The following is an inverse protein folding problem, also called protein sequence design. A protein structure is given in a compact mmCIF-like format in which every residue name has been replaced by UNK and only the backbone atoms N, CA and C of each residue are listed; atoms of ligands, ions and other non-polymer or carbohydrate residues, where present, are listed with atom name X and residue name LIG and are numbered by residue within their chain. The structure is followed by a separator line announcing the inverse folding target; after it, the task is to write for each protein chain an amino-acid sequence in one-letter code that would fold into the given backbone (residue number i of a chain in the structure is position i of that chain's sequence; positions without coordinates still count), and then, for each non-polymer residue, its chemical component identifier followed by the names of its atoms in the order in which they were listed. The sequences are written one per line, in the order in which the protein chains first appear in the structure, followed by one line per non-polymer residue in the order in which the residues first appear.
data_IF_741722179304
#
_entry.id   IF_741722179304
#
_cell.length_a   1.000
_cell.length_b   1.000
_cell.length_c   1.000
_cell.angle_alpha   90.00
_cell.angle_beta   90.00
_cell.angle_gamma   90.00
#
_symmetry.space_group_name_H-M   'P 1'
#
loop_
_entity.id
_entity.type
_entity.pdbx_description
1 polymer ?
#
# COMPACT_ATOMS: atom_id res chain seq x y z
N UNK A 1 -16.28 9.50 -59.12
CA UNK A 1 -16.74 8.94 -57.76
C UNK A 1 -15.82 7.89 -57.36
N UNK A 2 -15.47 6.34 -58.47
CA UNK A 2 -14.37 5.60 -58.17
C UNK A 2 -13.19 5.74 -58.25
N UNK A 3 -12.27 6.65 -58.44
CA UNK A 3 -11.21 6.66 -58.64
C UNK A 3 -10.74 8.00 -57.05
N UNK A 4 -11.88 9.13 -56.60
CA UNK A 4 -11.71 9.19 -55.67
C UNK A 4 -11.74 8.65 -54.31
N UNK A 5 -12.89 7.40 -54.30
CA UNK A 5 -12.97 6.48 -53.14
C UNK A 5 -12.07 5.64 -53.09
N UNK A 6 -11.12 5.16 -55.06
CA UNK A 6 -9.74 4.26 -53.98
C UNK A 6 -8.58 5.05 -53.74
N UNK A 7 -8.40 6.34 -53.60
CA UNK A 7 -7.74 7.42 -53.44
C UNK A 7 -7.95 7.75 -51.96
N UNK A 8 -8.88 7.41 -51.46
CA UNK A 8 -9.28 7.49 -49.82
C UNK A 8 -8.71 6.57 -49.35
N UNK A 9 -8.94 5.21 -49.79
CA UNK A 9 -8.97 3.79 -49.39
C UNK A 9 -7.27 3.84 -49.15
N UNK A 10 -6.66 4.08 -50.35
CA UNK A 10 -4.96 4.00 -50.38
C UNK A 10 -4.66 4.65 -49.15
N UNK A 11 -5.10 6.03 -49.09
CA UNK A 11 -4.23 7.26 -47.73
C UNK A 11 -4.73 6.42 -46.71
N UNK A 12 -5.78 5.66 -46.15
CA UNK A 12 -6.28 5.46 -44.98
C UNK A 12 -5.72 3.95 -44.92
N UNK A 13 -4.68 2.93 -45.77
CA UNK A 13 -4.39 2.04 -46.01
C UNK A 13 -3.30 2.44 -45.26
N UNK A 14 -2.28 3.59 -45.93
CA UNK A 14 -1.08 4.46 -45.52
C UNK A 14 -0.70 4.48 -44.32
N UNK A 15 -1.77 5.00 -43.74
CA UNK A 15 -1.96 5.46 -42.72
C UNK A 15 -1.93 4.37 -41.19
N UNK A 16 -2.58 3.10 -41.21
CA UNK A 16 -2.43 2.42 -40.84
C UNK A 16 -1.04 1.71 -40.54
N UNK A 17 -0.55 1.56 -41.53
CA UNK A 17 0.85 0.60 -41.56
C UNK A 17 1.78 1.38 -41.02
N UNK A 18 1.63 3.01 -41.09
CA UNK A 18 2.67 3.78 -39.56
C UNK A 18 2.39 3.76 -38.47
N UNK A 19 1.33 3.11 -38.03
CA UNK A 19 0.83 2.87 -36.49
C UNK A 19 1.58 1.33 -36.10
N UNK A 20 2.00 0.63 -37.03
CA UNK A 20 2.51 -0.65 -36.50
C UNK A 20 4.41 -0.42 -35.94
N UNK A 21 4.80 0.68 -36.24
CA UNK A 21 6.06 0.86 -35.76
C UNK A 21 6.31 1.37 -34.87
N UNK A 22 5.38 1.40 -33.83
CA UNK A 22 5.64 2.14 -32.23
C UNK A 22 6.57 1.52 -31.63
N UNK A 23 8.04 1.62 -31.37
CA UNK A 23 8.58 0.88 -30.66
C UNK A 23 8.04 0.36 -29.47
N UNK A 24 7.45 -1.46 -29.06
CA UNK A 24 6.91 -1.97 -27.42
C UNK A 24 7.71 -1.62 -26.65
N UNK A 25 7.43 -0.97 -26.01
CA UNK A 25 8.29 -0.64 -24.33
C UNK A 25 7.72 -1.65 -23.29
N UNK A 26 8.37 -2.80 -23.44
CA UNK A 26 8.07 -3.88 -22.62
C UNK A 26 8.70 -3.66 -21.06
N UNK A 27 9.00 -3.13 -20.57
CA UNK A 27 10.09 -2.79 -19.76
C UNK A 27 8.57 -2.17 -18.70
N UNK A 28 9.02 -3.09 -17.29
CA UNK A 28 7.92 -2.76 -16.46
C UNK A 28 8.81 -1.50 -15.61
N UNK A 29 8.21 -0.43 -15.81
CA UNK A 29 9.13 0.77 -15.59
C UNK A 29 9.92 0.96 -14.14
N UNK A 30 10.44 2.05 -14.54
CA UNK A 30 11.81 1.79 -12.74
C UNK A 30 10.52 1.68 -11.56
N UNK A 31 11.60 1.13 -10.40
CA UNK A 31 11.30 0.58 -8.96
C UNK A 31 11.48 2.26 -8.46
N UNK A 32 10.26 2.26 -8.46
CA UNK A 32 10.15 4.22 -6.97
C UNK A 32 10.36 3.58 -5.58
N UNK A 33 10.33 2.69 -4.99
CA UNK A 33 10.39 2.81 -4.12
C UNK A 33 11.68 1.68 -3.60
N UNK A 34 11.93 2.11 -2.28
CA UNK A 34 13.12 1.14 -1.65
C UNK A 34 13.03 0.98 -0.03
N UNK A 35 13.48 -0.62 0.25
CA UNK A 35 13.12 -0.82 1.52
C UNK A 35 13.39 0.33 2.82
N UNK A 36 14.62 1.33 2.76
CA UNK A 36 15.10 2.19 2.95
C UNK A 36 14.30 3.98 3.16
N UNK A 37 13.57 3.74 2.39
CA UNK A 37 12.12 5.26 2.25
C UNK A 37 11.10 4.86 2.89
N UNK A 38 11.17 3.24 3.30
CA UNK A 38 10.14 2.68 3.84
C UNK A 38 10.05 3.02 6.03
N UNK A 39 10.58 4.38 6.33
CA UNK A 39 10.99 4.59 7.44
C UNK A 39 10.31 5.24 8.32
N UNK A 40 9.90 5.15 9.40
CA UNK A 40 8.96 5.70 10.52
C UNK A 40 8.79 6.52 10.53
N UNK A 41 7.99 7.60 10.47
CA UNK A 41 8.01 8.90 10.58
C UNK A 41 7.87 9.84 9.27
N UNK A 42 8.52 9.15 8.42
CA UNK A 42 8.30 9.50 6.68
C UNK A 42 6.79 8.76 5.72
N UNK A 43 7.34 7.34 6.18
CA UNK A 43 6.27 6.45 5.25
C UNK A 43 4.97 6.45 5.61
N UNK A 44 5.01 5.76 7.43
CA UNK A 44 4.44 5.64 7.89
C UNK A 44 4.20 5.97 9.37
N UNK A 45 3.03 6.00 10.11
CA UNK A 45 3.31 6.03 11.44
C UNK A 45 2.35 4.91 12.58
N UNK A 46 3.27 5.05 14.11
CA UNK A 46 2.64 4.35 14.43
C UNK A 46 2.28 5.05 15.87
N UNK A 47 1.52 5.41 16.07
CA UNK A 47 0.90 6.25 17.07
C UNK A 47 -0.29 5.53 17.85
N UNK A 48 -0.53 5.99 19.42
CA UNK A 48 -1.18 5.84 20.42
C UNK A 48 -2.39 6.68 20.39
N UNK A 49 -3.33 6.24 21.11
CA UNK A 49 -5.06 7.30 21.06
C UNK A 49 -4.07 7.82 22.24
N UNK A 50 -4.85 9.15 22.61
CA UNK A 50 -4.64 10.09 23.23
C UNK A 50 -5.32 9.51 24.25
N UNK A 51 -6.46 9.24 24.89
CA UNK A 51 -6.90 8.87 25.81
C UNK A 51 -6.78 7.08 25.67
N UNK A 52 -7.24 6.20 25.11
CA UNK A 52 -6.84 4.82 25.47
C UNK A 52 -5.58 4.52 24.63
N UNK A 53 -4.03 4.23 25.50
CA UNK A 53 -3.02 3.83 25.11
C UNK A 53 -3.19 2.50 24.48
N UNK A 54 -4.11 1.53 24.66
CA UNK A 54 -4.07 -0.04 24.23
C UNK A 54 -4.94 0.30 22.60
N UNK A 55 -5.02 1.52 22.35
CA UNK A 55 -5.21 1.92 21.11
C UNK A 55 -4.00 2.15 19.97
N UNK A 56 -3.78 1.83 18.88
CA UNK A 56 -3.01 2.32 18.31
C UNK A 56 -3.18 2.13 16.72
N UNK A 57 -2.44 3.30 16.37
CA UNK A 57 -3.06 3.90 15.04
C UNK A 57 -2.13 3.44 13.92
N UNK A 58 -1.88 2.67 13.01
CA UNK A 58 -1.03 2.55 12.55
C UNK A 58 -1.32 3.45 10.60
N UNK A 59 -0.51 4.46 10.36
CA UNK A 59 -0.97 5.41 9.55
C UNK A 59 0.03 5.17 7.97
N UNK A 60 -0.21 4.73 6.74
CA UNK A 60 0.55 5.06 5.73
C UNK A 60 0.42 6.63 5.63
N UNK A 61 1.49 7.11 5.19
CA UNK A 61 1.99 8.54 4.65
C UNK A 61 2.26 8.66 3.19
N UNK A 62 2.44 7.14 2.69
CA UNK A 62 2.75 7.00 0.93
C UNK A 62 1.61 7.85 0.27
N UNK A 63 1.77 8.24 -0.85
CA UNK A 63 0.81 8.59 -1.77
C UNK A 63 -0.28 7.61 -2.20
N UNK A 64 -1.30 7.93 -2.42
CA UNK A 64 -2.20 6.97 -2.74
C UNK A 64 -2.29 6.06 -3.65
N UNK A 65 -1.01 6.22 -5.15
CA UNK A 65 -1.01 5.43 -5.90
C UNK A 65 0.01 4.06 -5.50
N UNK A 66 0.25 4.06 -3.96
CA UNK A 66 0.89 2.78 -3.31
C UNK A 66 -0.33 2.01 -2.56
N UNK A 67 -0.39 0.92 -2.65
CA UNK A 67 -0.85 -0.29 -1.71
C UNK A 67 -0.59 -0.52 -0.67
N UNK A 68 -0.38 0.58 0.66
CA UNK A 68 -0.28 -0.39 1.83
C UNK A 68 -0.15 -1.73 1.83
N UNK A 69 0.54 -2.25 2.83
CA UNK A 69 0.77 -3.61 3.19
C UNK A 69 1.90 -3.68 4.69
N UNK A 70 0.46 -3.98 5.40
CA UNK A 70 0.56 -4.14 7.00
C UNK A 70 1.14 -5.85 7.36
N UNK A 71 1.98 -5.94 8.37
CA UNK A 71 2.13 -6.51 9.19
C UNK A 71 2.15 -6.67 10.62
N UNK A 72 1.36 -6.72 11.53
CA UNK A 72 0.77 -6.42 12.55
C UNK A 72 0.47 -7.39 13.84
N UNK A 73 0.15 -7.57 14.96
CA UNK A 73 0.21 -8.41 15.64
C UNK A 73 -1.54 -9.31 15.41
N UNK A 74 -2.02 -7.94 14.86
CA UNK A 74 -3.33 -8.82 14.12
C UNK A 74 -3.09 -9.67 13.49
N UNK A 75 -2.45 -9.74 12.35
CA UNK A 75 -2.36 -10.81 11.40
C UNK A 75 -1.57 -9.49 9.84
N UNK A 76 -2.71 -8.93 8.86
CA UNK A 76 -2.21 -8.38 7.76
C UNK A 76 -3.58 -7.59 7.03
N UNK A 77 -3.41 -5.99 6.49
CA UNK A 77 -3.84 -5.55 6.28
C UNK A 77 -3.42 -4.14 5.22
N UNK A 78 -4.16 -4.34 4.09
CA UNK A 78 -3.69 -3.22 2.73
C UNK A 78 -4.75 -1.99 3.19
N UNK A 79 -4.99 -1.59 4.68
CA UNK A 79 -5.67 -0.51 4.64
C UNK A 79 -4.70 1.04 4.65
N UNK A 80 -5.59 1.93 4.44
CA UNK A 80 -4.33 3.03 5.14
C UNK A 80 -4.12 3.94 5.83
N UNK A 81 -5.22 3.67 6.94
CA UNK A 81 -5.02 3.63 8.08
C UNK A 81 -5.89 2.37 8.70
N UNK A 82 -4.99 1.93 9.52
CA UNK A 82 -5.44 -0.04 10.89
C UNK A 82 -5.50 0.65 12.12
N UNK A 83 -6.46 0.36 12.59
CA UNK A 83 -6.66 0.10 14.23
C UNK A 83 -6.64 -0.82 14.75
N UNK A 84 -5.48 -0.94 15.88
CA UNK A 84 -5.41 -2.53 16.67
C UNK A 84 -5.85 -1.53 18.03
N UNK A 85 -6.64 -2.65 18.60
CA UNK A 85 -7.08 -2.67 19.86
C UNK A 85 -6.40 -3.95 20.77
N UNK A 86 -5.16 -3.43 21.64
CA UNK A 86 -4.16 -4.24 22.00
C UNK A 86 -4.83 -4.72 23.81
N UNK A 87 -4.90 -5.98 23.74
CA UNK A 87 -5.53 -5.64 25.22
C UNK A 87 -4.30 -6.24 26.05
N UNK A 88 -3.42 -6.68 25.96
CA UNK A 88 -2.14 -7.13 26.89
C UNK A 88 -1.30 -6.33 27.15
N UNK A 89 -0.14 -6.19 27.58
CA UNK A 89 1.37 -5.47 28.11
C UNK A 89 1.80 -6.29 27.32
N UNK A 90 2.98 -5.73 26.41
CA UNK A 90 4.22 -6.29 25.78
C UNK A 90 4.64 -5.36 24.74
N UNK A 91 5.89 -5.79 24.25
CA UNK A 91 6.89 -5.52 23.35
C UNK A 91 6.35 -6.02 21.87
N UNK A 92 5.93 -5.15 20.31
CA UNK A 92 4.57 -5.58 19.75
C UNK A 92 5.65 -5.21 18.27
N UNK A 93 5.63 -5.45 17.61
CA UNK A 93 6.28 -5.45 15.87
C UNK A 93 4.85 -5.26 14.82
N UNK A 94 5.64 -4.40 14.05
CA UNK A 94 4.52 -3.90 12.84
C UNK A 94 5.79 -3.67 11.60
N UNK A 95 5.12 -4.47 11.06
CA UNK A 95 6.21 -4.00 9.60
C UNK A 95 5.19 -3.47 8.30
N UNK A 96 5.80 -2.34 7.80
CA UNK A 96 5.75 -1.58 6.67
C UNK A 96 6.17 -1.82 5.57
N UNK A 97 4.74 -1.80 4.47
CA UNK A 97 5.92 -2.32 3.09
C UNK A 97 4.46 -1.59 1.89
N UNK A 98 4.84 -1.27 1.08
CA UNK A 98 3.91 -0.68 -0.39
C UNK A 98 4.02 -1.82 -1.29
N UNK A 99 2.45 -2.30 -2.35
CA UNK A 99 2.88 -2.80 -3.57
C UNK A 99 3.56 -1.41 -4.46
N UNK A 100 4.27 -1.83 -5.55
CA UNK A 100 5.05 -1.04 -6.22
C UNK A 100 4.90 -1.54 -7.55
N UNK A 101 5.25 -1.10 -8.82
CA UNK A 101 5.22 -1.66 -10.26
C UNK A 101 5.96 -2.83 -10.29
N UNK A 102 7.24 -2.58 -9.81
CA UNK A 102 8.76 -3.42 -9.46
C UNK A 102 8.15 -4.71 -8.17
N UNK A 103 7.05 -4.62 -7.60
CA UNK A 103 6.23 -5.61 -7.09
C UNK A 103 6.38 -5.17 -5.47
N UNK A 104 6.08 -6.20 -4.45
CA UNK A 104 6.59 -5.55 -2.98
C UNK A 104 7.77 -4.97 -2.43
N UNK A 105 7.26 -3.88 -1.73
CA UNK A 105 8.80 -3.69 -0.97
C UNK A 105 8.61 -3.39 0.62
N UNK A 106 9.40 -4.13 1.34
CA UNK A 106 9.44 -4.33 3.02
C UNK A 106 10.27 -3.41 3.17
N UNK A 107 9.55 -2.47 4.28
CA UNK A 107 11.00 -1.80 5.16
C UNK A 107 11.23 -2.46 6.20
N UNK A 108 12.17 -2.26 7.16
CA UNK A 108 12.88 -2.78 8.56
C UNK A 108 11.73 -2.85 9.60
N UNK A 109 11.17 -3.57 10.06
CA UNK A 109 10.27 -3.69 11.20
C UNK A 109 10.54 -2.98 12.79
N UNK A 110 9.47 -2.19 13.10
CA UNK A 110 9.45 -1.62 13.92
C UNK A 110 8.72 -1.71 15.06
N UNK A 111 8.69 -1.65 16.69
CA UNK A 111 8.63 -1.94 17.51
C UNK A 111 7.24 -0.77 18.11
N UNK A 112 6.38 -0.73 19.32
CA UNK A 112 5.75 -0.39 20.03
C UNK A 112 5.53 -1.21 21.27
N UNK A 113 5.08 -0.24 22.30
CA UNK A 113 4.77 -0.63 23.73
C UNK A 113 3.47 -0.50 24.15
N UNK A 114 2.76 -1.83 24.54
CA UNK A 114 1.31 -1.56 25.51
C UNK A 114 1.98 -1.76 26.79
N UNK A 115 1.79 -0.59 27.27
CA UNK A 115 2.28 -0.50 28.96
C UNK A 115 1.05 -1.66 30.17
N UNK A 116 0.08 -1.79 29.86
CA UNK A 116 -0.76 -2.33 30.89
C UNK A 116 -2.09 -3.09 29.80
N UNK A 117 -2.88 -3.70 30.73
CA UNK A 117 -3.85 -4.89 30.66
C UNK A 117 -5.11 -3.49 30.11
N UNK A 118 -5.88 -3.75 28.69
CA UNK A 118 -6.94 -3.45 28.76
C UNK A 118 -8.25 -4.26 28.59
N UNK A 119 -8.97 -4.38 30.00
CA UNK A 119 -9.79 -5.87 30.00
C UNK A 119 -11.11 -5.19 29.29
N UNK A 120 -11.43 -4.32 28.66
CA UNK A 120 -12.77 -3.96 27.63
C UNK A 120 -12.47 -4.39 26.52
N UNK A 121 -11.12 -4.71 26.04
CA UNK A 121 -10.39 -5.40 24.91
C UNK A 121 -11.37 -6.55 24.38
N UNK A 122 -11.34 -7.90 25.95
CA UNK A 122 -11.84 -8.82 26.05
C UNK A 122 -12.67 -9.33 26.87
N UNK A 123 -13.75 -8.13 27.39
CA UNK A 123 -14.88 -8.22 28.24
C UNK A 123 -16.00 -8.80 27.14
N UNK A 124 -16.34 -10.04 27.33
CA UNK A 124 -17.71 -10.46 26.53
C UNK A 124 -18.76 -10.38 27.99
N UNK A 125 -20.18 -9.89 27.61
CA UNK A 125 -21.26 -9.60 28.40
C UNK A 125 -21.66 -11.36 29.25
N UNK A 126 -21.14 -12.32 28.59
CA UNK A 126 -21.52 -13.58 28.67
C UNK A 126 -20.76 -13.95 29.63
N UNK A 127 -19.60 -13.21 30.43
CA UNK A 127 -18.53 -13.68 31.81
C UNK A 127 -18.92 -12.79 32.85
N UNK A 128 -19.78 -12.50 33.20
CA UNK A 128 -20.08 -11.71 34.09
C UNK A 128 -20.63 -12.51 34.98
#
# INVERSE_FOLDING_TARGET
MKKIFTYAICFFAAMVLFGACSPENYILGDIDVTSAQLDKGKAFTVEHDANNPNIVYLTSLMDSKYTPLWEHPQGRSQEKKVTLRMPFPGEYTVKFGVETRGGIVYGEPVTFNIDQMYAEFISDETWT
#
